data_IF_043759573938
#
_entry.id   IF_043759573938
#
_cell.length_a   1.000
_cell.length_b   1.000
_cell.length_c   1.000
_cell.angle_alpha   90.00
_cell.angle_beta   90.00
_cell.angle_gamma   90.00
#
_symmetry.space_group_name_H-M   'P 1'
#
loop_
_entity.id
_entity.type
_entity.pdbx_description
1 polymer ?
#
# COMPACT_ATOMS: atom_id res chain seq x y z
N UNK A 1 14.71 -12.85 -23.82
CA UNK A 1 13.63 -13.03 -22.33
C UNK A 1 14.62 -13.86 -21.29
N UNK A 2 14.79 -13.49 -20.38
CA UNK A 2 15.45 -14.36 -18.79
C UNK A 2 14.13 -14.92 -18.53
N UNK A 3 13.99 -16.28 -18.39
CA UNK A 3 13.16 -17.50 -17.75
C UNK A 3 12.70 -16.75 -16.24
N UNK A 4 11.86 -16.30 -15.95
CA UNK A 4 11.51 -15.96 -14.50
C UNK A 4 10.90 -17.30 -14.21
N UNK A 5 11.11 -17.25 -12.81
CA UNK A 5 11.76 -18.95 -12.27
C UNK A 5 10.01 -18.84 -11.46
N UNK A 6 9.02 -18.17 -12.03
CA UNK A 6 7.82 -17.71 -11.78
C UNK A 6 6.42 -18.11 -12.88
N UNK A 7 6.31 -19.24 -13.42
CA UNK A 7 5.42 -19.19 -14.64
C UNK A 7 3.83 -18.81 -14.12
N UNK A 8 3.68 -18.94 -12.95
CA UNK A 8 2.18 -17.98 -12.57
C UNK A 8 2.47 -16.98 -12.99
N UNK A 9 3.82 -15.86 -12.85
CA UNK A 9 4.02 -14.57 -13.08
C UNK A 9 3.86 -14.16 -14.50
N UNK A 10 3.96 -15.13 -15.46
CA UNK A 10 3.49 -15.28 -16.99
C UNK A 10 2.02 -15.72 -17.17
N UNK A 11 1.64 -16.38 -16.62
CA UNK A 11 0.12 -17.02 -16.99
C UNK A 11 -0.90 -16.13 -16.52
N UNK A 12 -0.48 -15.10 -15.42
CA UNK A 12 -1.61 -14.34 -14.69
C UNK A 12 -1.37 -12.81 -15.90
N UNK A 13 -0.48 -12.90 -16.85
CA UNK A 13 -0.64 -11.65 -18.02
C UNK A 13 -1.91 -11.90 -19.22
N UNK A 14 -2.27 -13.41 -18.75
CA UNK A 14 -3.35 -13.75 -19.44
C UNK A 14 -4.90 -14.39 -19.10
N UNK A 15 -4.74 -14.37 -17.86
CA UNK A 15 -6.15 -14.15 -16.95
C UNK A 15 -7.13 -13.09 -16.89
N UNK A 16 -8.17 -13.15 -17.51
CA UNK A 16 -9.06 -11.94 -17.85
C UNK A 16 -9.42 -11.50 -16.36
N UNK A 17 -9.11 -12.11 -15.27
CA UNK A 17 -10.48 -11.48 -14.26
C UNK A 17 -8.84 -10.61 -13.83
N UNK A 18 -7.98 -11.18 -13.58
CA UNK A 18 -6.54 -10.32 -13.49
C UNK A 18 -6.74 -9.02 -14.16
N UNK A 19 -6.45 -9.32 -15.43
CA UNK A 19 -6.64 -8.32 -16.59
C UNK A 19 -7.85 -7.01 -16.27
N UNK A 20 -8.76 -7.86 -16.04
CA UNK A 20 -9.73 -6.86 -15.83
C UNK A 20 -9.68 -5.82 -14.30
N UNK A 21 -9.56 -6.20 -13.26
CA UNK A 21 -9.16 -6.02 -11.99
C UNK A 21 -8.20 -5.12 -12.29
N UNK A 22 -6.96 -5.34 -12.91
CA UNK A 22 -5.64 -4.59 -13.07
C UNK A 22 -5.70 -3.93 -14.18
N UNK A 23 -6.66 -2.96 -14.79
CA UNK A 23 -6.82 -3.20 -16.10
C UNK A 23 -5.76 -1.90 -16.60
N UNK A 24 -5.55 -0.79 -15.69
CA UNK A 24 -5.20 0.39 -15.67
C UNK A 24 -3.42 0.60 -15.07
N UNK A 25 -2.79 -0.93 -14.14
CA UNK A 25 -2.16 -1.35 -13.85
C UNK A 25 -1.04 -2.19 -15.38
N UNK A 26 -2.14 -3.09 -15.86
CA UNK A 26 -1.03 -3.56 -17.17
C UNK A 26 -0.60 -2.28 -18.28
N UNK A 27 -1.91 -1.59 -18.50
CA UNK A 27 -1.57 -1.00 -19.42
C UNK A 27 -0.01 -0.08 -19.27
N UNK A 28 0.23 0.56 -18.01
CA UNK A 28 0.75 1.51 -17.69
C UNK A 28 2.55 0.38 -17.60
N UNK A 29 2.00 -0.76 -17.46
CA UNK A 29 3.45 -1.89 -17.46
C UNK A 29 3.77 -1.78 -19.50
N UNK A 30 2.91 -1.72 -19.90
CA UNK A 30 3.09 -1.36 -21.22
C UNK A 30 3.50 -0.04 -22.03
N UNK A 31 3.51 0.79 -21.32
CA UNK A 31 3.55 2.74 -21.39
C UNK A 31 2.60 2.83 -22.45
N UNK A 32 1.41 2.13 -22.32
CA UNK A 32 0.02 3.04 -23.22
C UNK A 32 -0.94 3.86 -22.27
N UNK A 33 -0.35 3.93 -20.99
CA UNK A 33 -0.74 4.28 -19.69
C UNK A 33 0.27 5.26 -18.88
N UNK A 34 0.23 6.26 -18.00
CA UNK A 34 0.71 6.96 -17.16
C UNK A 34 0.61 6.40 -15.95
N UNK A 35 1.77 6.34 -14.78
CA UNK A 35 1.48 6.12 -13.36
C UNK A 35 0.73 7.31 -12.86
N UNK A 36 -0.14 7.29 -11.92
CA UNK A 36 -0.72 8.17 -10.86
C UNK A 36 0.22 9.64 -10.82
N UNK A 37 0.97 9.16 -9.90
CA UNK A 37 2.25 10.56 -9.85
C UNK A 37 2.59 11.14 -10.74
N UNK A 38 3.35 10.55 -11.80
CA UNK A 38 3.09 11.38 -13.44
C UNK A 38 2.37 12.29 -13.25
N UNK A 39 0.71 12.25 -13.54
CA UNK A 39 0.13 12.67 -13.55
C UNK A 39 -0.21 14.05 -12.70
N UNK A 40 -0.08 13.52 -11.48
CA UNK A 40 -0.19 14.02 -10.34
C UNK A 40 0.87 15.20 -10.61
N UNK A 41 1.84 15.14 -11.05
CA UNK A 41 3.01 16.34 -11.10
C UNK A 41 3.00 17.28 -12.51
N UNK A 42 1.59 16.83 -13.04
CA UNK A 42 1.28 17.43 -14.65
C UNK A 42 -0.16 18.35 -13.90
N UNK A 43 -0.94 17.92 -13.43
CA UNK A 43 -2.04 18.23 -12.93
C UNK A 43 -1.68 20.00 -11.63
N UNK A 44 -2.25 21.07 -12.46
CA UNK A 44 -1.55 22.33 -11.84
C UNK A 44 -2.42 21.93 -10.74
N UNK A 45 -2.00 23.08 -9.32
CA UNK A 45 -2.39 23.52 -8.29
C UNK A 45 -2.26 24.60 -7.39
N UNK A 46 -2.70 25.34 -6.65
CA UNK A 46 -2.74 26.86 -6.83
C UNK A 46 -2.55 26.80 -5.61
N UNK A 47 -1.60 27.23 -4.64
CA UNK A 47 -1.67 26.90 -3.03
C UNK A 47 -0.15 28.03 -2.95
N UNK A 48 -0.19 28.55 -1.72
CA UNK A 48 0.97 29.12 -1.24
C UNK A 48 1.20 28.49 0.14
N UNK A 49 2.55 28.76 0.42
CA UNK A 49 3.22 28.64 1.75
C UNK A 49 2.50 28.43 3.01
N UNK A 50 2.27 30.11 2.79
CA UNK A 50 1.54 30.61 4.11
C UNK A 50 0.23 29.95 4.04
N UNK A 51 -0.52 29.23 3.45
CA UNK A 51 -2.47 29.10 3.88
C UNK A 51 -2.13 27.88 4.72
N UNK A 52 -3.16 28.14 5.58
CA UNK A 52 -3.47 27.41 6.65
C UNK A 52 -3.83 26.04 6.24
N UNK A 53 -3.78 24.82 7.08
CA UNK A 53 -3.57 23.73 6.53
C UNK A 53 -5.24 23.20 6.11
N UNK A 54 -6.24 23.88 6.65
CA UNK A 54 -7.46 23.55 5.90
C UNK A 54 -7.66 24.43 4.44
N UNK A 55 -6.80 25.59 4.14
CA UNK A 55 -6.92 26.18 2.87
C UNK A 55 -6.50 24.84 1.73
N UNK A 56 -5.25 24.71 2.18
CA UNK A 56 -4.09 23.59 1.93
C UNK A 56 -4.98 22.32 1.18
N UNK A 57 -6.01 21.64 2.35
CA UNK A 57 -6.81 20.38 1.96
C UNK A 57 -8.12 20.98 0.89
N UNK A 58 -8.72 22.04 1.12
CA UNK A 58 -9.94 22.50 0.23
C UNK A 58 -9.47 22.32 -1.34
N UNK A 59 -7.94 23.09 -1.43
CA UNK A 59 -7.53 22.78 -2.49
C UNK A 59 -7.01 21.53 -3.07
N UNK A 60 -6.18 20.74 -1.92
CA UNK A 60 -6.45 19.33 -2.33
C UNK A 60 -7.83 18.62 -2.76
N UNK A 61 -8.58 19.08 -1.68
CA UNK A 61 -10.11 18.22 -3.05
C UNK A 61 -10.89 18.51 -3.65
N UNK A 62 -10.24 19.86 -4.43
CA UNK A 62 -10.48 20.23 -6.10
C UNK A 62 -9.83 19.27 -6.82
N UNK A 63 -8.56 19.66 -6.51
CA UNK A 63 -7.73 18.96 -7.02
C UNK A 63 -7.67 17.26 -7.25
N UNK A 64 -8.58 16.74 -6.40
CA UNK A 64 -8.68 15.13 -6.54
C UNK A 64 -9.64 15.17 -7.61
N UNK A 65 -11.12 15.83 -7.38
CA UNK A 65 -12.00 15.39 -8.14
C UNK A 65 -11.73 16.03 -9.74
N UNK A 66 -10.73 17.01 -9.96
CA UNK A 66 -10.54 17.65 -10.82
C UNK A 66 -9.51 16.25 -11.42
N UNK A 67 -8.79 15.31 -10.87
CA UNK A 67 -7.71 14.05 -11.13
C UNK A 67 -8.47 13.40 -12.14
N UNK A 68 -9.70 12.99 -11.16
CA UNK A 68 -10.04 11.87 -11.86
C UNK A 68 -10.92 11.87 -13.71
N UNK A 69 -11.09 13.53 -13.54
CA UNK A 69 -11.27 13.74 -15.21
C UNK A 69 -9.89 13.74 -16.32
N UNK A 70 -9.03 14.52 -15.41
CA UNK A 70 -7.66 14.63 -16.14
C UNK A 70 -6.74 13.42 -16.62
N UNK A 71 -7.05 12.32 -15.30
CA UNK A 71 -6.47 10.82 -15.79
C UNK A 71 -7.43 10.05 -16.86
N UNK A 72 -8.46 10.22 -16.90
CA UNK A 72 -9.38 9.67 -18.25
C UNK A 72 -9.51 10.12 -19.51
N UNK A 73 -9.35 11.62 -19.43
CA UNK A 73 -8.69 12.34 -20.60
C UNK A 73 -7.54 12.08 -21.62
N UNK A 74 -6.82 11.82 -20.47
CA UNK A 74 -5.39 11.62 -20.94
C UNK A 74 -5.30 9.86 -21.93
N UNK A 75 -6.01 8.82 -20.86
CA UNK A 75 -5.96 7.96 -20.22
C UNK A 75 -6.44 7.18 -22.14
N UNK A 76 -7.76 8.18 -22.50
CA UNK A 76 -8.45 8.31 -23.60
C UNK A 76 -7.66 8.81 -25.23
N UNK A 77 -6.33 9.36 -24.57
CA UNK A 77 -5.68 10.21 -25.69
C UNK A 77 -6.89 11.59 -26.33
N UNK A 78 -7.83 11.96 -25.42
CA UNK A 78 -8.00 14.01 -25.83
C UNK A 78 -7.31 15.14 -25.31
N UNK A 79 -5.90 14.53 -24.25
CA UNK A 79 -4.99 15.24 -23.74
C UNK A 79 -3.89 14.43 -24.35
N UNK A 80 -2.65 15.29 -24.89
CA UNK A 80 -1.27 14.60 -25.14
C UNK A 80 -0.55 15.55 -25.01
N UNK A 81 0.47 15.14 -24.46
CA UNK A 81 1.66 15.53 -23.64
C UNK A 81 1.24 16.72 -22.64
N UNK A 82 0.68 16.86 -21.34
CA UNK A 82 0.27 17.90 -20.35
C UNK A 82 1.68 18.45 -20.18
N UNK A 83 1.77 19.75 -20.44
CA UNK A 83 3.12 20.25 -20.01
C UNK A 83 3.19 20.40 -17.97
N UNK A 84 4.23 20.32 -17.58
CA UNK A 84 4.43 20.18 -16.38
C UNK A 84 4.28 22.38 -15.71
N UNK A 85 3.41 22.31 -14.70
CA UNK A 85 2.75 23.06 -13.72
C UNK A 85 4.00 23.96 -13.33
N UNK A 86 4.20 24.98 -12.72
CA UNK A 86 5.17 25.40 -11.59
C UNK A 86 5.29 24.94 -10.32
N UNK A 87 3.67 24.63 -10.44
CA UNK A 87 3.79 23.86 -8.75
C UNK A 87 2.14 23.16 -9.15
N UNK A 88 2.12 21.71 -8.93
CA UNK A 88 1.44 20.45 -9.08
C UNK A 88 0.66 19.99 -8.04
N UNK A 89 0.13 19.26 -8.47
CA UNK A 89 -1.11 18.39 -7.04
C UNK A 89 0.03 17.45 -6.64
N UNK A 90 1.27 17.05 -6.73
CA UNK A 90 2.12 16.21 -6.15
C UNK A 90 3.01 17.39 -5.31
N UNK A 91 2.85 18.35 -5.56
CA UNK A 91 3.67 19.58 -4.69
C UNK A 91 2.45 19.75 -3.23
N UNK A 92 1.67 19.89 -4.08
CA UNK A 92 0.43 20.46 -2.87
C UNK A 92 0.62 19.34 -1.88
N UNK A 93 0.45 17.72 -2.61
CA UNK A 93 0.40 17.04 -1.05
C UNK A 93 1.52 16.86 -0.59
N UNK A 94 3.34 17.24 -0.88
CA UNK A 94 4.44 17.25 -0.14
C UNK A 94 3.95 18.24 0.93
N UNK A 95 3.28 19.36 0.57
CA UNK A 95 3.02 20.46 1.59
C UNK A 95 2.24 19.82 2.54
N UNK A 96 1.46 19.63 2.38
CA UNK A 96 0.31 18.88 3.55
C UNK A 96 1.02 17.75 4.28
N UNK A 97 1.82 16.87 3.49
CA UNK A 97 2.12 15.69 4.30
C UNK A 97 3.06 16.84 5.33
N UNK A 98 4.36 17.72 4.98
CA UNK A 98 5.05 18.36 5.45
C UNK A 98 4.72 18.98 6.90
N UNK A 99 3.14 19.55 6.88
CA UNK A 99 2.52 20.24 7.67
C UNK A 99 1.34 19.01 9.07
N UNK A 100 1.24 17.77 8.47
CA UNK A 100 0.67 16.56 9.04
C UNK A 100 2.58 16.31 10.38
N UNK A 101 3.49 16.10 9.54
CA UNK A 101 4.59 16.07 10.39
C UNK A 101 5.18 16.46 11.75
N UNK A 102 4.26 17.92 11.71
CA UNK A 102 4.58 18.86 12.61
C UNK A 102 3.83 18.31 14.02
N UNK A 103 2.58 17.59 13.60
CA UNK A 103 1.92 16.90 14.91
C UNK A 103 1.36 15.70 14.05
N UNK A 104 1.99 14.60 13.97
CA UNK A 104 1.99 13.44 13.42
C UNK A 104 0.92 12.86 13.34
N UNK A 105 -0.15 12.14 12.14
CA UNK A 105 -1.23 11.66 12.36
C UNK A 105 -1.46 10.93 11.00
N UNK A 106 -0.26 10.39 10.64
CA UNK A 106 -0.32 9.50 9.44
C UNK A 106 -1.35 7.97 9.31
N UNK A 107 -0.92 7.84 10.43
CA UNK A 107 -1.93 6.49 11.03
C UNK A 107 -3.20 6.34 12.40
N UNK A 108 -3.81 5.20 12.56
CA UNK A 108 -4.64 5.46 13.14
C UNK A 108 -4.62 5.86 14.37
N UNK A 109 -2.79 5.52 14.73
CA UNK A 109 -2.84 6.45 16.03
C UNK A 109 -2.64 7.50 16.63
N UNK A 110 -2.00 8.69 15.55
CA UNK A 110 -2.79 9.86 15.82
C UNK A 110 -1.88 10.35 16.95
N UNK A 111 -0.72 9.74 16.98
CA UNK A 111 0.33 9.76 18.01
C UNK A 111 0.83 11.50 18.51
N UNK A 112 0.44 12.51 17.56
CA UNK A 112 0.85 13.95 17.72
C UNK A 112 2.67 13.80 17.69
N UNK A 113 3.64 13.31 17.59
CA UNK A 113 4.97 13.71 17.83
C UNK A 113 5.25 14.61 16.37
N UNK A 114 5.98 15.21 17.28
CA UNK A 114 6.93 16.62 15.96
C UNK A 114 7.64 16.01 15.58
N UNK A 115 7.88 15.38 14.17
CA UNK A 115 8.41 14.50 13.53
C UNK A 115 9.32 14.97 12.83
N UNK A 116 9.20 16.37 12.63
CA UNK A 116 10.41 17.05 11.88
C UNK A 116 11.55 18.17 12.87
N UNK A 117 11.29 17.74 13.99
CA UNK A 117 12.40 17.60 15.23
C UNK A 117 12.70 16.15 15.73
N UNK A 118 13.01 16.13 16.99
CA UNK A 118 13.60 14.78 17.39
C UNK A 118 12.59 13.99 17.70
N UNK A 119 11.19 13.98 17.34
CA UNK A 119 10.04 13.43 18.35
C UNK A 119 10.23 12.06 16.90
N UNK A 120 10.06 10.62 17.73
CA UNK A 120 9.51 10.07 17.46
C UNK A 120 8.47 9.46 17.72
N UNK A 121 7.70 9.01 16.58
CA UNK A 121 5.92 8.26 16.49
C UNK A 121 6.27 6.88 17.62
N UNK A 122 5.00 6.49 17.81
CA UNK A 122 4.78 4.94 17.95
C UNK A 122 5.39 4.05 17.31
N UNK A 123 5.75 4.44 15.59
CA UNK A 123 6.26 3.60 14.64
C UNK A 123 7.54 3.78 15.14
N UNK A 124 8.54 4.32 15.54
CA UNK A 124 9.49 4.49 15.79
C UNK A 124 10.43 5.27 14.67
N UNK A 125 9.56 6.39 13.82
CA UNK A 125 9.96 6.89 12.67
C UNK A 125 10.57 8.21 12.74
N UNK A 126 11.18 8.89 12.15
CA UNK A 126 11.55 10.54 12.99
C UNK A 126 11.46 10.83 11.40
N UNK A 127 12.24 12.17 11.12
CA UNK A 127 12.39 12.85 10.03
C UNK A 127 12.89 12.53 8.75
N UNK A 128 14.24 11.80 8.71
CA UNK A 128 14.93 11.00 7.64
C UNK A 128 14.21 9.79 7.09
N UNK A 129 14.06 9.28 6.06
CA UNK A 129 13.61 7.63 5.98
C UNK A 129 14.35 6.87 6.29
N UNK A 130 14.39 5.95 6.65
CA UNK A 130 15.53 4.59 6.73
C UNK A 130 14.61 3.48 6.09
N UNK A 131 15.63 2.94 5.54
CA UNK A 131 15.39 1.61 4.25
C UNK A 131 16.49 0.65 4.59
N UNK A 132 15.82 -0.42 4.93
CA UNK A 132 16.54 -1.48 5.01
C UNK A 132 17.31 -2.02 3.95
N UNK A 133 16.20 -2.41 2.95
CA UNK A 133 16.81 -2.97 1.63
C UNK A 133 15.95 -2.50 0.33
N UNK A 134 16.74 -2.58 -0.88
CA UNK A 134 15.87 -2.06 -2.17
C UNK A 134 16.26 -3.52 -3.09
N UNK A 135 15.54 -4.43 -3.74
CA UNK A 135 15.74 -5.42 -4.77
C UNK A 135 14.60 -5.25 -5.68
N UNK A 136 14.61 -6.73 -6.16
CA UNK A 136 13.81 -7.36 -7.53
C UNK A 136 12.88 -8.67 -6.68
N UNK A 137 11.91 -8.84 -5.88
CA UNK A 137 11.25 -9.15 -5.18
C UNK A 137 10.28 -10.22 -5.84
N UNK A 138 10.47 -11.69 -5.71
CA UNK A 138 9.94 -12.79 -6.62
C UNK A 138 8.46 -13.40 -6.09
N UNK A 139 8.43 -12.42 -4.83
CA UNK A 139 7.44 -13.33 -3.57
C UNK A 139 6.45 -12.87 -3.33
N UNK A 140 6.09 -12.16 -4.52
CA UNK A 140 4.63 -11.29 -4.19
C UNK A 140 3.66 -11.61 -5.15
N UNK A 141 2.53 -11.29 -5.43
CA UNK A 141 1.36 -11.73 -5.98
C UNK A 141 2.05 -11.56 -7.61
N UNK A 142 1.40 -12.78 -8.09
CA UNK A 142 1.85 -13.28 -9.89
C UNK A 142 1.73 -11.77 -10.42
N UNK A 143 0.76 -11.43 -10.55
CA UNK A 143 0.86 -9.95 -11.51
C UNK A 143 2.25 -8.60 -11.34
N UNK A 144 2.26 -8.71 -9.91
CA UNK A 144 3.45 -7.68 -9.45
C UNK A 144 4.50 -8.33 -9.22
N UNK A 145 5.36 -9.49 -10.06
CA UNK A 145 6.67 -10.15 -10.22
C UNK A 145 6.71 -10.07 -11.57
N UNK A 146 8.52 -9.40 -11.61
CA UNK A 146 9.38 -9.41 -10.66
C UNK A 146 8.62 -7.52 -10.28
N UNK A 147 8.96 -7.46 -8.80
CA UNK A 147 8.51 -6.41 -8.12
C UNK A 147 9.63 -5.56 -7.42
N UNK A 148 9.84 -4.08 -7.88
CA UNK A 148 10.79 -3.33 -7.42
C UNK A 148 10.29 -2.97 -5.98
N UNK A 149 11.21 -4.10 -5.01
CA UNK A 149 10.26 -3.80 -3.73
C UNK A 149 11.33 -3.26 -2.62
N UNK A 150 10.93 -1.83 -1.96
CA UNK A 150 11.63 -0.61 -1.16
C UNK A 150 11.09 -1.35 0.19
N UNK A 151 11.99 -1.72 1.14
CA UNK A 151 11.46 -2.52 2.75
C UNK A 151 12.71 -1.08 3.59
N UNK A 152 11.25 -0.51 3.76
CA UNK A 152 11.04 0.26 4.96
C UNK A 152 11.07 -0.05 6.63
N UNK A 153 12.01 1.00 7.71
CA UNK A 153 12.06 0.67 8.76
C UNK A 153 10.73 1.23 9.77
N UNK A 154 10.45 0.53 10.91
CA UNK A 154 9.35 0.90 11.60
C UNK A 154 7.94 0.42 11.15
N UNK A 155 6.92 0.56 11.92
CA UNK A 155 5.78 -0.08 11.85
C UNK A 155 4.30 0.94 12.70
N UNK A 156 3.30 0.71 12.12
CA UNK A 156 2.31 1.61 12.88
C UNK A 156 1.59 0.49 13.51
N UNK A 157 1.39 -0.81 13.23
CA UNK A 157 1.73 -2.27 14.73
C UNK A 157 2.51 -2.79 15.11
N UNK A 158 2.12 -3.42 16.25
CA UNK A 158 2.84 -4.34 16.73
C UNK A 158 2.38 -5.72 17.07
N UNK A 159 2.59 -6.77 15.60
CA UNK A 159 2.08 -7.72 15.36
C UNK A 159 3.46 -8.73 15.65
N UNK A 160 2.48 -9.42 16.76
CA UNK A 160 3.40 -10.44 17.99
C UNK A 160 3.72 -11.46 16.90
N UNK A 161 3.44 -11.75 15.81
CA UNK A 161 3.65 -12.72 14.47
C UNK A 161 4.12 -12.27 13.40
N UNK A 162 4.69 -11.31 13.64
CA UNK A 162 5.05 -10.40 11.97
C UNK A 162 6.48 -10.86 12.01
N UNK A 163 6.44 -11.44 10.59
CA UNK A 163 7.85 -11.89 9.54
C UNK A 163 8.81 -11.50 9.84
N UNK A 164 8.55 -10.01 9.21
CA UNK A 164 9.28 -8.34 9.24
C UNK A 164 10.23 -8.16 10.58
N UNK A 165 10.08 -8.69 11.81
CA UNK A 165 9.86 -8.57 12.92
C UNK A 165 10.97 -7.82 12.98
N UNK A 166 12.45 -7.87 12.81
CA UNK A 166 13.52 -7.49 12.87
C UNK A 166 13.53 -5.40 12.36
N UNK A 167 12.88 -5.37 10.84
CA UNK A 167 12.92 -3.88 10.63
C UNK A 167 12.01 -3.47 10.68
N UNK A 168 10.46 -3.73 11.48
CA UNK A 168 9.08 -3.48 11.62
C UNK A 168 9.37 -2.88 13.25
N UNK A 169 9.89 -3.10 14.27
CA UNK A 169 10.28 -3.43 15.71
C UNK A 169 12.01 -2.70 15.76
N UNK A 170 12.37 -2.13 14.55
CA UNK A 170 13.74 -1.58 15.09
C UNK A 170 14.87 -2.34 15.70
N UNK A 171 14.80 -3.73 15.26
CA UNK A 171 15.93 -4.86 15.88
C UNK A 171 17.02 -4.79 14.77
N UNK A 172 17.45 -4.18 14.07
CA UNK A 172 18.25 -3.88 12.98
C UNK A 172 18.58 -2.38 12.34
N UNK A 173 19.08 -1.67 12.07
CA UNK A 173 19.51 -0.14 11.92
C UNK A 173 19.36 -0.32 9.82
N UNK A 174 18.39 0.79 9.44
CA UNK A 174 18.37 1.04 8.44
C UNK A 174 19.01 2.10 7.52
N UNK A 175 19.27 2.00 6.55
CA UNK A 175 20.31 3.60 5.82
C UNK A 175 19.28 4.55 5.81
N UNK A 176 19.80 5.23 6.27
CA UNK A 176 19.06 7.08 6.04
C UNK A 176 19.29 7.07 4.67
N UNK A 177 18.15 7.45 3.72
CA UNK A 177 17.87 7.76 2.33
C UNK A 177 17.61 9.36 2.11
N UNK A 178 18.29 10.12 1.10
CA UNK A 178 17.76 11.13 0.64
C UNK A 178 16.32 11.12 -0.20
N UNK A 179 15.18 11.82 -0.38
CA UNK A 179 14.49 11.73 -1.85
C UNK A 179 14.98 11.05 -3.12
N UNK A 180 16.48 12.16 -3.62
CA UNK A 180 16.45 11.88 -4.99
C UNK A 180 17.64 10.41 -4.84
N UNK A 181 18.61 10.44 -3.82
CA UNK A 181 18.56 9.01 -3.88
C UNK A 181 17.82 7.56 -4.48
N UNK A 182 16.95 8.17 -3.05
CA UNK A 182 15.97 7.08 -3.63
C UNK A 182 15.00 7.05 -4.81
N UNK A 183 15.09 8.11 -5.64
CA UNK A 183 14.35 8.40 -6.78
C UNK A 183 15.23 7.82 -7.95
N UNK A 184 16.72 7.67 -7.84
CA UNK A 184 17.82 6.74 -8.34
C UNK A 184 17.47 5.33 -8.54
N UNK A 185 17.16 4.92 -7.47
CA UNK A 185 16.67 3.45 -7.01
C UNK A 185 15.69 2.84 -8.01
N UNK A 186 14.55 3.49 -7.67
CA UNK A 186 13.37 3.34 -8.55
C UNK A 186 13.26 3.73 -10.25
N UNK A 187 13.88 4.46 -9.94
CA UNK A 187 13.81 4.22 -11.76
C UNK A 187 15.00 3.04 -11.87
N UNK A 188 16.39 2.90 -10.96
CA UNK A 188 17.21 1.24 -11.27
C UNK A 188 16.42 0.03 -11.35
N UNK A 189 15.47 0.19 -10.55
CA UNK A 189 14.39 -0.92 -10.40
C UNK A 189 13.57 -1.00 -12.04
N UNK A 190 12.89 0.40 -12.41
CA UNK A 190 12.14 -0.03 -13.64
C UNK A 190 13.16 -0.21 -14.61
N UNK A 191 14.33 0.01 -14.91
CA UNK A 191 15.70 -0.10 -15.77
C UNK A 191 15.86 -2.15 -15.65
N UNK A 192 16.11 -2.05 -14.60
CA UNK A 192 16.20 -3.96 -13.96
C UNK A 192 14.96 -4.52 -14.54
N UNK A 193 13.64 -4.06 -15.18
CA UNK A 193 12.53 -4.79 -15.50
C UNK A 193 11.48 -5.11 -14.85
N UNK A 194 11.70 -4.43 -13.44
CA UNK A 194 10.82 -4.64 -12.21
C UNK A 194 9.37 -4.34 -12.82
N UNK A 195 8.33 -4.69 -12.42
CA UNK A 195 7.13 -4.10 -12.63
C UNK A 195 6.54 -2.93 -12.47
N UNK A 196 7.32 -2.41 -10.96
CA UNK A 196 6.30 -1.63 -10.42
C UNK A 196 7.20 -1.47 -9.11
N UNK A 197 7.57 0.13 -8.54
CA UNK A 197 7.43 0.77 -7.34
C UNK A 197 6.54 -0.01 -6.36
N UNK A 198 7.11 -1.25 -5.26
CA UNK A 198 6.47 -1.41 -4.17
C UNK A 198 6.84 -1.23 -2.45
N UNK A 199 6.10 -0.17 -2.27
CA UNK A 199 6.38 0.90 -1.15
C UNK A 199 6.01 -0.28 -0.11
N UNK A 200 6.93 -0.50 0.82
CA UNK A 200 6.67 -1.66 1.57
C UNK A 200 7.69 -1.50 2.78
N UNK A 201 7.67 -2.40 3.77
CA UNK A 201 9.04 -2.24 4.87
C UNK A 201 8.47 -3.37 6.23
N UNK A 202 8.48 -2.91 7.23
CA UNK A 202 7.66 -2.92 8.36
C UNK A 202 6.29 -2.07 7.90
N UNK A 203 6.54 -1.09 7.40
CA UNK A 203 4.82 -0.11 7.28
C UNK A 203 5.40 1.01 6.31
N UNK A 204 5.06 1.21 5.06
CA UNK A 204 5.09 2.60 4.19
C UNK A 204 4.20 3.62 4.80
N UNK A 205 3.22 3.54 5.67
CA UNK A 205 2.38 4.85 5.94
C UNK A 205 3.45 6.00 7.28
N UNK A 206 4.24 5.57 7.87
CA UNK A 206 5.00 6.27 8.16
C UNK A 206 5.98 7.44 7.34
N UNK A 207 6.52 6.92 6.37
CA UNK A 207 7.38 7.43 5.45
C UNK A 207 6.60 8.74 4.51
N UNK A 208 4.96 8.51 4.52
CA UNK A 208 4.24 9.04 3.27
C UNK A 208 4.70 10.56 2.65
N UNK A 209 5.33 10.82 3.67
CA UNK A 209 6.06 12.69 3.34
C UNK A 209 6.88 11.95 2.26
N UNK A 210 8.29 11.29 2.61
CA UNK A 210 9.32 10.92 1.93
C UNK A 210 9.10 10.21 0.58
N UNK A 211 7.90 9.04 0.65
CA UNK A 211 7.67 8.70 -0.37
C UNK A 211 6.99 9.89 -1.78
N UNK A 212 5.95 10.78 -1.00
CA UNK A 212 5.49 11.87 -2.13
C UNK A 212 7.01 12.31 -2.31
N UNK A 213 7.76 12.61 -1.88
CA UNK A 213 8.87 13.07 -2.19
C UNK A 213 9.85 12.96 -3.29
N UNK A 214 9.61 11.96 -2.86
CA UNK A 214 10.75 10.81 -3.93
C UNK A 214 10.48 10.90 -4.75
N UNK A 215 9.03 10.60 -5.55
CA UNK A 215 8.32 10.03 -6.70
C UNK A 215 8.08 11.76 -7.38
N UNK A 216 8.39 12.69 -6.75
CA UNK A 216 8.62 14.00 -7.29
C UNK A 216 10.01 14.28 -8.28
N UNK A 217 10.87 13.70 -7.71
CA UNK A 217 12.24 13.02 -8.88
C UNK A 217 12.29 12.14 -9.04
N UNK A 218 11.39 10.92 -9.49
CA UNK A 218 11.35 9.71 -10.41
C UNK A 218 11.16 10.50 -11.62
N UNK A 219 12.00 9.92 -12.92
CA UNK A 219 11.92 10.50 -13.92
C UNK A 219 11.59 9.35 -15.23
N UNK A 220 11.14 8.57 -14.47
CA UNK A 220 10.56 7.24 -15.31
C UNK A 220 9.05 6.81 -15.22
N UNK A 221 8.61 6.36 -16.63
CA UNK A 221 6.85 5.85 -15.81
C UNK A 221 6.88 4.19 -15.50
N UNK A 222 6.55 4.03 -13.96
CA UNK A 222 6.33 3.26 -13.09
C UNK A 222 5.71 2.48 -11.94
N UNK A 223 4.37 1.99 -12.58
CA UNK A 223 3.17 1.75 -11.47
C UNK A 223 3.96 1.77 -9.95
N UNK A 224 2.77 2.72 -9.05
CA UNK A 224 3.63 2.64 -7.84
C UNK A 224 2.42 2.01 -7.08
N UNK A 225 3.02 1.02 -6.03
CA UNK A 225 2.04 -0.20 -5.59
C UNK A 225 2.53 0.12 -3.77
N UNK A 226 1.32 0.53 -2.94
CA UNK A 226 1.18 0.58 -2.20
C UNK A 226 0.81 -0.55 -1.25
N UNK A 227 2.20 -1.27 -0.45
CA UNK A 227 2.11 -2.27 0.12
C UNK A 227 1.34 -1.80 1.94
N UNK A 228 0.64 -2.61 2.29
CA UNK A 228 0.37 -1.48 3.54
C UNK A 228 -0.51 -2.79 4.74
N UNK A 229 -0.15 -2.44 5.70
CA UNK A 229 -1.34 -2.91 6.98
C UNK A 229 -2.56 -2.55 7.14
N UNK A 230 -3.12 -1.36 6.18
CA UNK A 230 -4.35 -1.27 6.08
C UNK A 230 -4.35 0.14 7.30
N UNK A 231 -3.61 0.34 8.33
CA UNK A 231 -3.95 0.48 9.69
C UNK A 231 -3.51 2.22 9.33
N UNK A 232 -3.64 2.53 8.25
CA UNK A 232 -3.53 4.29 7.99
C UNK A 232 -4.66 5.47 8.16
N UNK A 233 -4.61 6.87 8.25
CA UNK A 233 -5.37 7.53 8.69
C UNK A 233 -6.21 8.15 7.55
N UNK A 234 -7.29 9.09 7.45
CA UNK A 234 -7.95 9.26 6.65
C UNK A 234 -7.31 10.04 5.79
N UNK A 235 -6.68 11.27 6.55
CA UNK A 235 -5.57 12.04 6.32
C UNK A 235 -4.48 11.66 4.89
N UNK A 236 -4.16 10.53 5.32
CA UNK A 236 -3.11 9.34 4.59
C UNK A 236 -4.02 8.88 3.19
N UNK A 237 -5.74 7.98 3.63
CA UNK A 237 -6.02 7.43 2.24
C UNK A 237 -6.28 9.27 1.84
N UNK A 238 -6.75 9.97 1.45
CA UNK A 238 -6.93 11.33 0.91
C UNK A 238 -5.56 11.57 0.21
N UNK A 239 -4.17 11.41 0.88
CA UNK A 239 -2.51 11.76 0.20
C UNK A 239 -2.69 10.92 -1.13
N UNK A 240 -2.81 9.86 -0.89
CA UNK A 240 -2.58 8.57 -2.00
C UNK A 240 -3.44 8.29 -2.58
N UNK A 241 -4.70 9.10 -2.99
CA UNK A 241 -5.61 9.29 -4.13
C UNK A 241 -4.94 9.94 -5.32
N UNK A 242 -4.63 9.50 -6.55
CA UNK A 242 -4.20 10.69 -7.31
C UNK A 242 -2.90 10.03 -7.54
N UNK A 243 -2.12 9.10 -6.23
CA UNK A 243 -0.43 8.70 -6.73
C UNK A 243 -0.50 7.14 -6.49
N UNK A 244 -1.31 6.56 -6.11
CA UNK A 244 -0.97 5.28 -5.95
C UNK A 244 -2.25 4.68 -7.21
N UNK A 245 -1.01 3.77 -8.27
CA UNK A 245 -1.83 2.74 -9.30
C UNK A 245 -2.20 1.29 -8.56
N UNK A 246 -2.23 0.62 -7.39
CA UNK A 246 -2.22 -0.44 -6.76
C UNK A 246 -2.19 -0.38 -5.57
N UNK A 247 -3.09 -0.86 -4.64
CA UNK A 247 -3.74 -0.49 -3.56
C UNK A 247 -3.23 -2.16 -3.02
N UNK A 248 -1.84 -2.45 -2.39
CA UNK A 248 -2.03 -3.84 -1.91
C UNK A 248 -2.23 -3.85 -0.40
N UNK A 249 -3.44 -4.45 0.03
CA UNK A 249 -3.66 -3.92 1.32
C UNK A 249 -3.73 -5.34 2.08
N UNK A 250 -3.08 -5.31 3.39
CA UNK A 250 -3.89 -6.63 4.07
C UNK A 250 -4.98 -6.41 4.57
N UNK A 251 -5.38 -7.38 5.02
CA UNK A 251 -6.76 -7.74 5.69
C UNK A 251 -6.62 -8.58 6.87
N UNK A 252 -5.75 -8.54 8.11
CA UNK A 252 -5.45 -9.14 8.95
C UNK A 252 -6.49 -9.86 9.76
N UNK A 253 -7.28 -9.37 10.30
CA UNK A 253 -8.23 -9.19 11.37
C UNK A 253 -9.77 -8.69 11.54
N UNK A 254 -10.29 -9.80 12.05
CA UNK A 254 -12.09 -9.35 11.65
C UNK A 254 -12.81 -8.17 12.72
N UNK A 255 -13.72 -8.16 13.11
CA UNK A 255 -14.30 -7.56 13.80
C UNK A 255 -13.95 -8.17 15.36
N UNK A 256 -13.85 -7.12 16.19
CA UNK A 256 -13.74 -7.11 17.99
C UNK A 256 -12.25 -7.37 17.92
N UNK A 257 -11.59 -8.28 19.03
CA UNK A 257 -10.36 -8.05 19.92
C UNK A 257 -9.24 -8.53 19.20
N UNK A 258 -9.46 -9.01 18.47
CA UNK A 258 -8.38 -9.27 17.92
C UNK A 258 -7.12 -9.11 17.55
N UNK A 259 -7.65 -7.79 16.53
CA UNK A 259 -6.18 -6.68 16.52
C UNK A 259 -5.74 -6.29 17.46
N UNK A 260 -6.51 -5.70 18.67
CA UNK A 260 -5.97 -5.21 19.57
C UNK A 260 -5.05 -6.43 20.35
N UNK A 261 -5.40 -7.63 20.49
CA UNK A 261 -4.62 -8.47 21.36
C UNK A 261 -3.52 -9.09 20.74
N UNK A 262 -4.12 -9.44 18.97
CA UNK A 262 -2.58 -9.61 19.06
C UNK A 262 -1.28 -8.59 18.18
N UNK A 263 -2.25 -7.08 17.31
CA UNK A 263 -1.07 -6.45 17.02
C UNK A 263 -0.98 -5.06 17.73
N UNK A 264 -1.85 -5.18 18.51
CA UNK A 264 -1.93 -3.85 19.44
C UNK A 264 -2.73 -2.65 18.24
N UNK A 265 -3.57 -3.13 17.91
CA UNK A 265 -4.31 -1.93 16.83
C UNK A 265 -5.45 -2.22 16.86
N UNK A 266 -6.02 -1.20 18.16
CA UNK A 266 -7.41 -0.44 18.28
C UNK A 266 -8.12 -0.19 17.14
N UNK A 267 -9.25 -0.37 17.23
CA UNK A 267 -10.33 -0.01 16.27
C UNK A 267 -9.75 -0.71 14.12
N UNK A 268 -9.21 -1.46 14.49
CA UNK A 268 -8.52 -2.27 13.09
C UNK A 268 -9.50 -2.43 11.95
N UNK A 269 -10.95 -3.43 12.59
CA UNK A 269 -12.05 -3.09 11.92
C UNK A 269 -12.57 -2.15 11.25
N UNK A 270 -13.00 -1.35 11.54
CA UNK A 270 -13.45 0.15 11.00
C UNK A 270 -12.38 0.99 10.12
N UNK A 271 -10.97 0.47 10.65
CA UNK A 271 -10.28 1.80 10.00
C UNK A 271 -9.46 1.20 8.67
N UNK A 272 -9.45 -0.50 8.90
CA UNK A 272 -9.14 -1.59 7.18
C UNK A 272 -10.49 -1.35 6.80
N UNK A 273 -11.71 -1.63 6.79
CA UNK A 273 -12.99 -1.84 5.72
C UNK A 273 -12.85 0.04 5.69
N UNK A 274 -12.89 1.12 6.00
CA UNK A 274 -13.23 2.25 5.39
C UNK A 274 -11.81 2.56 4.53
N UNK A 275 -10.68 2.19 4.90
CA UNK A 275 -9.33 2.20 4.17
C UNK A 275 -9.64 1.28 2.85
N UNK A 276 -9.92 0.43 2.54
CA UNK A 276 -10.33 -0.61 1.50
C UNK A 276 -10.96 0.32 0.69
N UNK A 277 -12.15 0.71 1.03
CA UNK A 277 -13.32 1.33 0.19
C UNK A 277 -12.88 2.46 -0.40
N UNK A 278 -11.96 3.35 0.07
CA UNK A 278 -10.99 4.30 0.06
C UNK A 278 -10.00 3.80 -1.47
N UNK A 279 -9.46 2.96 -1.42
CA UNK A 279 -8.60 2.05 -2.25
C UNK A 279 -9.32 2.09 -3.17
N UNK A 280 -10.18 0.96 -3.06
CA UNK A 280 -11.09 0.65 -4.32
C UNK A 280 -11.83 2.03 -5.03
N UNK A 281 -11.70 3.41 -4.43
CA UNK A 281 -12.29 4.05 -5.19
C UNK A 281 -11.50 4.59 -5.92
N UNK A 282 -10.05 4.86 -5.11
CA UNK A 282 -9.30 5.74 -6.15
C UNK A 282 -8.02 4.94 -7.18
N UNK A 283 -8.16 3.98 -7.09
CA UNK A 283 -7.01 3.14 -7.76
C UNK A 283 -7.14 1.36 -7.92
N UNK A 284 -6.54 0.64 -8.61
CA UNK A 284 -6.81 -0.70 -8.22
C UNK A 284 -6.67 -1.46 -7.27
N UNK A 285 -6.96 -2.85 -6.92
CA UNK A 285 -6.78 -3.16 -4.96
C UNK A 285 -6.70 -4.72 -5.25
N UNK A 286 -5.42 -5.11 -4.58
CA UNK A 286 -5.36 -6.37 -4.33
C UNK A 286 -5.57 -6.65 -2.77
N UNK A 287 -6.33 -7.50 -2.63
CA UNK A 287 -6.67 -7.83 -0.69
C UNK A 287 -5.71 -8.78 -0.50
N UNK A 288 -4.83 -8.51 0.53
CA UNK A 288 -4.30 -10.04 1.55
C UNK A 288 -4.85 -10.21 2.67
N UNK A 289 -5.54 -11.72 2.59
CA UNK A 289 -5.91 -12.22 3.52
C UNK A 289 -4.62 -13.42 4.23
N UNK A 290 -4.22 -12.70 5.77
CA UNK A 290 -3.53 -13.63 6.04
C UNK A 290 -4.04 -14.80 7.37
N UNK A 291 -4.86 -16.03 7.00
CA UNK A 291 -4.97 -17.01 7.43
C UNK A 291 -4.38 -17.18 8.44
N UNK A 292 -4.45 -16.83 9.96
CA UNK A 292 -4.61 -17.54 10.77
C UNK A 292 -4.66 -18.71 11.77
N UNK A 293 -4.16 -19.53 12.11
CA UNK A 293 -4.70 -20.80 13.07
C UNK A 293 -5.78 -20.35 14.14
N UNK A 294 -6.60 -20.92 14.05
CA UNK A 294 -7.62 -20.60 15.02
C UNK A 294 -8.60 -19.71 14.60
N UNK A 295 -7.96 -18.50 14.02
CA UNK A 295 -9.00 -17.35 13.91
C UNK A 295 -9.58 -17.72 12.74
N UNK A 296 -10.03 -18.45 12.09
CA UNK A 296 -10.78 -19.07 10.45
C UNK A 296 -12.71 -18.29 10.95
N UNK A 297 -13.30 -18.17 12.02
CA UNK A 297 -14.47 -17.90 12.54
C UNK A 297 -14.51 -16.62 12.62
N UNK A 298 -13.64 -16.19 13.95
CA UNK A 298 -13.62 -14.31 14.01
C UNK A 298 -12.75 -13.35 13.37
N UNK A 299 -11.79 -13.87 12.17
CA UNK A 299 -11.25 -13.30 11.24
C UNK A 299 -11.72 -13.39 9.92
N UNK A 300 -11.08 -14.74 9.49
CA UNK A 300 -11.08 -15.16 7.75
C UNK A 300 -12.56 -14.73 7.39
N UNK A 301 -13.39 -15.59 7.81
CA UNK A 301 -14.72 -15.67 7.52
C UNK A 301 -15.35 -14.17 7.66
N UNK A 302 -15.43 -13.11 8.44
CA UNK A 302 -16.15 -12.39 8.72
C UNK A 302 -15.20 -11.36 7.28
N UNK A 303 -14.26 -11.42 7.20
CA UNK A 303 -13.35 -10.49 6.21
C UNK A 303 -13.54 -11.01 4.66
N UNK A 304 -13.81 -12.25 4.48
CA UNK A 304 -14.34 -12.51 2.80
C UNK A 304 -15.33 -12.05 2.76
N UNK A 305 -16.54 -12.37 3.65
CA UNK A 305 -17.94 -12.08 3.74
C UNK A 305 -18.11 -10.14 3.29
N UNK A 306 -17.22 -9.32 4.42
CA UNK A 306 -17.49 -8.35 4.14
C UNK A 306 -16.87 -7.84 2.43
N UNK A 307 -15.99 -8.26 1.96
CA UNK A 307 -14.79 -8.19 1.05
C UNK A 307 -16.02 -8.11 -0.45
N UNK A 308 -16.63 -9.46 -0.22
CA UNK A 308 -18.11 -10.06 -1.40
C UNK A 308 -18.81 -8.98 -0.79
N UNK A 309 -19.14 -8.40 -0.09
CA UNK A 309 -20.90 -7.71 0.19
C UNK A 309 -20.69 -6.24 -0.70
N UNK A 310 -19.14 -5.30 0.03
CA UNK A 310 -19.05 -4.34 -0.15
C UNK A 310 -17.93 -4.05 -1.34
N UNK A 311 -17.33 -5.20 -1.55
CA UNK A 311 -16.25 -4.58 -3.01
C UNK A 311 -16.46 -5.26 -3.94
N UNK A 312 -17.53 -6.77 -3.88
CA UNK A 312 -17.67 -7.15 -5.11
C UNK A 312 -17.25 -8.48 -5.22
N UNK A 313 -17.71 -9.33 -5.53
CA UNK A 313 -17.09 -10.92 -5.81
C UNK A 313 -16.02 -10.98 -7.09
N UNK A 314 -15.86 -10.08 -7.58
CA UNK A 314 -14.46 -10.12 -8.70
C UNK A 314 -14.00 -9.17 -7.95
N UNK A 315 -13.23 -9.07 -6.91
CA UNK A 315 -12.43 -8.06 -6.20
C UNK A 315 -11.15 -9.12 -6.05
N UNK A 316 -9.78 -9.03 -6.74
CA UNK A 316 -8.87 -9.50 -5.96
C UNK A 316 -8.60 -9.66 -4.71
N UNK A 317 -8.61 -11.29 -4.82
CA UNK A 317 -8.19 -11.74 -3.14
C UNK A 317 -7.33 -12.59 -3.60
N UNK A 318 -5.91 -12.23 -2.25
CA UNK A 318 -4.70 -13.42 -1.76
C UNK A 318 -5.21 -13.96 -0.63
N UNK A 319 -5.62 -15.36 -0.55
CA UNK A 319 -5.74 -15.75 0.64
C UNK A 319 -4.21 -16.82 1.11
N UNK A 320 -4.00 -16.35 1.50
CA UNK A 320 -2.39 -16.57 2.38
C UNK A 320 -2.22 -17.41 3.17
N UNK A 321 -1.62 -18.78 3.04
CA UNK A 321 -1.21 -19.64 3.70
C UNK A 321 -0.16 -19.95 4.55
N UNK A 322 0.58 -18.84 4.04
CA UNK A 322 2.22 -18.85 4.80
C UNK A 322 2.58 -18.58 5.94
N UNK A 323 1.64 -18.33 6.81
CA UNK A 323 1.35 -17.95 8.18
C UNK A 323 2.32 -19.20 8.71
N UNK A 324 3.53 -19.07 9.76
CA UNK A 324 4.39 -19.36 10.57
C UNK A 324 4.93 -18.64 11.83
N UNK A 325 4.63 -19.41 13.06
CA UNK A 325 5.33 -19.08 14.10
C UNK A 325 6.45 -18.27 14.03
N UNK A 326 6.31 -16.50 14.18
CA UNK A 326 7.78 -15.66 13.97
C UNK A 326 7.67 -14.99 15.51
N UNK A 327 8.87 -14.75 15.75
CA UNK A 327 8.96 -13.17 16.40
C UNK A 327 8.07 -13.49 17.88
N UNK A 328 6.92 -13.09 18.39
CA UNK A 328 6.16 -13.44 19.55
C UNK A 328 5.07 -14.24 19.51
N UNK A 329 4.84 -14.98 18.03
CA UNK A 329 3.92 -15.37 18.06
C UNK A 329 3.68 -16.80 19.17
N UNK A 330 4.58 -17.16 20.09
CA UNK A 330 4.72 -18.63 20.74
C UNK A 330 3.72 -17.98 21.90
N UNK A 331 3.90 -16.65 22.49
CA UNK A 331 2.83 -15.83 23.60
C UNK A 331 1.29 -16.33 23.40
N UNK A 332 0.82 -16.44 21.93
CA UNK A 332 -0.45 -16.56 21.80
C UNK A 332 -0.68 -18.11 21.94
N UNK A 333 -1.34 -18.98 22.45
CA UNK A 333 -1.22 -20.18 22.02
C UNK A 333 -1.87 -21.00 21.13
N UNK A 334 -2.63 -20.01 20.32
CA UNK A 334 -3.69 -21.19 19.34
C UNK A 334 -2.48 -20.19 17.79
N UNK A 335 -1.80 -19.65 17.88
CA UNK A 335 -0.32 -18.90 17.54
C UNK A 335 0.64 -19.81 16.80
N UNK A 336 1.21 -20.69 18.00
CA UNK A 336 2.16 -21.91 18.56
C UNK A 336 2.35 -22.36 17.17
N UNK A 337 1.67 -22.69 16.39
CA UNK A 337 1.89 -23.83 15.20
C UNK A 337 1.41 -23.33 14.16
N UNK A 338 1.68 -24.07 12.66
CA UNK A 338 1.44 -23.60 11.17
C UNK A 338 -0.38 -23.92 11.16
N UNK A 339 -1.14 -23.81 10.36
CA UNK A 339 -2.34 -23.71 9.70
C UNK A 339 -1.87 -25.02 9.32
N UNK A 340 -3.20 -26.69 9.92
CA UNK A 340 -3.19 -27.44 9.34
C UNK A 340 -4.05 -27.82 8.47
N UNK A 341 -4.35 -29.28 7.57
CA UNK A 341 -5.03 -29.30 6.58
C UNK A 341 -6.33 -28.71 6.16
N UNK A 342 -7.21 -28.77 7.48
CA UNK A 342 -8.69 -28.47 7.69
C UNK A 342 -8.87 -27.07 7.35
N UNK A 343 -8.21 -26.52 8.39
CA UNK A 343 -7.97 -25.06 8.34
C UNK A 343 -7.66 -24.49 7.52
N UNK A 344 -6.68 -24.88 6.09
CA UNK A 344 -6.60 -24.92 4.78
C UNK A 344 -7.65 -25.10 3.93
N UNK A 345 -8.59 -25.93 3.77
CA UNK A 345 -9.52 -26.43 3.42
C UNK A 345 -10.35 -26.07 3.49
N UNK A 346 -10.94 -25.53 5.07
CA UNK A 346 -12.02 -24.21 5.66
C UNK A 346 -11.90 -23.24 5.02
N UNK A 347 -10.99 -22.16 5.07
CA UNK A 347 -10.48 -21.28 4.32
C UNK A 347 -10.79 -21.16 3.26
N UNK A 348 -10.53 -21.77 2.00
CA UNK A 348 -10.69 -21.94 0.62
C UNK A 348 -12.34 -22.39 0.84
N UNK A 349 -13.23 -23.00 1.07
CA UNK A 349 -14.36 -22.97 1.44
C UNK A 349 -15.80 -22.14 1.52
N UNK A 350 -14.89 -21.20 2.45
CA UNK A 350 -15.51 -19.57 3.08
C UNK A 350 -15.32 -18.68 2.02
N UNK A 351 -13.92 -18.77 1.25
CA UNK A 351 -14.20 -18.06 0.12
C UNK A 351 -15.35 -18.01 -0.81
N UNK A 352 -15.33 -19.27 -1.01
CA UNK A 352 -16.36 -19.80 -2.09
C UNK A 352 -17.50 -19.63 -1.51
N UNK A 353 -18.15 -20.05 -0.47
CA UNK A 353 -19.85 -19.59 0.07
C UNK A 353 -19.73 -17.86 0.31
N UNK A 354 -18.51 -17.04 0.15
CA UNK A 354 -18.98 -15.76 0.07
C UNK A 354 -18.49 -15.17 -1.26
N UNK A 355 -18.89 -16.07 -2.22
CA UNK A 355 -18.56 -16.29 -3.43
C UNK A 355 -18.24 -15.32 -4.74
N UNK A 356 -16.50 -14.89 -3.59
CA UNK A 356 -15.92 -14.99 -4.00
C UNK A 356 -15.12 -15.47 -5.79
N UNK A 357 -14.76 -14.81 -7.11
CA UNK A 357 -14.46 -15.48 -8.00
C UNK A 357 -13.17 -15.32 -8.48
N UNK A 358 -12.29 -13.99 -8.21
CA UNK A 358 -10.48 -13.93 -8.48
C UNK A 358 -10.12 -13.95 -7.34
N UNK A 359 -8.90 -15.01 -7.52
CA UNK A 359 -8.37 -15.56 -5.77
C UNK A 359 -6.94 -15.92 -6.43
N UNK A 360 -6.21 -15.72 -5.73
CA UNK A 360 -5.20 -16.32 -5.70
C UNK A 360 -4.43 -16.82 -4.61
N UNK A 361 -4.13 -17.60 -4.62
CA UNK A 361 -3.60 -18.93 -3.16
C UNK A 361 -2.29 -19.54 -3.18
#
# INVERSE_FOLDING_TARGET
>A
MRRIGRPDAVAVLEDELAKKSLHRYFAILQDENLAKFVLAKKLPAEFDVSYSLEMLWKEHAKRTEAFQDFEHDIDDGKIIDPHSPSQSYLDLKIEIANRILQNCRFCNRQCGANRLTTGLGYCGCGKTMAVSSIFTHMGEEPELVPSGTIFTMGCTMRCRHCQNWTISQWKEDGAEVKPEELAREVEQLRRSGCRNANLVGGEPTPWLRQWLETFRYVGVNIPVVWNSNSYYSVETAQLLAGFVDVYLLDFKYGPGDCALRISDAPNYWEVCTRNHLEAKKNGELIIRVLVLPGHLDCCTKPILNWVAENLGVETRVNIMFQYRPEWRASEIPELRKRLNKTELEKALQLAKDAGLKNLVT
#
